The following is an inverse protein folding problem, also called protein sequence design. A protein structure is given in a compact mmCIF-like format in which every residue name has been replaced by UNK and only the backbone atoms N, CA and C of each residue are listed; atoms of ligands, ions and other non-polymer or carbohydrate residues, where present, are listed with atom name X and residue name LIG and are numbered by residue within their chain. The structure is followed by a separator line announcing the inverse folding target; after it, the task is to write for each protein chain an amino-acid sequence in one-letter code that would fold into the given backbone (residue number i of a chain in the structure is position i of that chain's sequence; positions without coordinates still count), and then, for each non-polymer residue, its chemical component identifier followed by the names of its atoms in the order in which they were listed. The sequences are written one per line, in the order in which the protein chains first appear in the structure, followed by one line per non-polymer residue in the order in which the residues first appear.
data_IF_443196923034
#
_entry.id   IF_443196923034
#
_cell.length_a   1.000
_cell.length_b   1.000
_cell.length_c   1.000
_cell.angle_alpha   90.00
_cell.angle_beta   90.00
_cell.angle_gamma   90.00
#
_symmetry.space_group_name_H-M   'P 1'
#
loop_
_entity.id
_entity.type
_entity.pdbx_description
1 polymer ?
#
# COMPACT_ATOMS: atom_id res chain seq x y z
N UNK A 1 -16.97 15.03 12.34
CA UNK A 1 -16.63 15.23 10.25
C UNK A 1 -17.83 14.82 10.42
N UNK A 2 -18.86 15.26 9.07
CA UNK A 2 -20.09 15.35 8.59
C UNK A 2 -20.35 14.42 8.04
N UNK A 3 -21.28 13.52 8.19
CA UNK A 3 -21.44 12.51 6.93
C UNK A 3 -22.61 12.64 5.86
N UNK A 4 -22.18 13.08 4.55
CA UNK A 4 -23.60 13.17 3.84
C UNK A 4 -24.27 11.98 3.57
N UNK A 5 -25.46 11.62 3.45
CA UNK A 5 -26.42 10.52 3.01
C UNK A 5 -26.58 10.38 2.00
N UNK A 6 -26.25 9.31 0.77
CA UNK A 6 -26.58 8.72 -0.09
C UNK A 6 -27.60 8.09 -0.57
N UNK A 7 -28.00 7.76 -1.97
CA UNK A 7 -29.38 6.75 -1.92
C UNK A 7 -28.41 6.03 -2.90
N UNK A 8 -28.13 4.70 -2.54
CA UNK A 8 -27.20 3.86 -3.89
C UNK A 8 -28.03 3.80 -4.90
N UNK A 9 -29.46 3.37 -5.12
CA UNK A 9 -30.58 3.43 -6.30
C UNK A 9 -29.71 4.39 -7.38
N UNK A 10 -29.07 5.37 -6.81
CA UNK A 10 -28.13 6.33 -8.02
C UNK A 10 -26.82 5.63 -8.44
N UNK A 11 -26.53 4.84 -8.17
CA UNK A 11 -24.91 4.05 -7.78
C UNK A 11 -25.57 2.85 -8.54
N UNK A 12 -24.12 2.67 -9.71
CA UNK A 12 -23.59 1.04 -9.60
C UNK A 12 -22.44 0.10 -9.11
N UNK A 13 -22.78 -0.68 -8.78
CA UNK A 13 -21.43 -1.66 -8.29
C UNK A 13 -20.60 -1.56 -9.25
N UNK A 14 -18.86 -0.76 -9.00
CA UNK A 14 -17.83 -0.93 -10.09
C UNK A 14 -17.05 -1.79 -9.44
N UNK A 15 -16.72 -1.97 -7.98
CA UNK A 15 -15.91 -2.99 -7.56
C UNK A 15 -16.26 -3.65 -6.00
N UNK A 16 -14.96 -4.82 -5.95
CA UNK A 16 -14.97 -5.29 -4.32
C UNK A 16 -13.24 -5.44 -4.37
N UNK A 17 -13.43 -5.07 -2.73
CA UNK A 17 -11.96 -5.20 -2.53
C UNK A 17 -12.17 -5.61 -0.92
N UNK A 18 -11.14 -6.27 -0.05
CA UNK A 18 -11.37 -6.74 1.16
C UNK A 18 -12.04 -6.25 2.36
N UNK A 19 -11.84 -4.75 2.25
CA UNK A 19 -12.46 -4.16 3.00
C UNK A 19 -13.85 -2.85 2.50
N UNK A 20 -13.87 -2.76 1.56
CA UNK A 20 -14.65 -1.88 0.81
C UNK A 20 -15.22 -2.15 -0.30
N UNK A 21 -16.37 -1.98 -0.98
CA UNK A 21 -17.14 -1.91 -2.05
C UNK A 21 -16.90 -0.15 -2.73
N UNK A 22 -16.75 -0.67 -4.24
CA UNK A 22 -17.15 0.67 -4.92
C UNK A 22 -18.04 1.08 -5.91
N UNK A 23 -18.72 2.15 -5.59
CA UNK A 23 -19.89 2.21 -6.44
C UNK A 23 -19.83 3.68 -7.35
N UNK A 24 -19.80 3.40 -8.76
CA UNK A 24 -19.43 4.78 -9.69
C UNK A 24 -21.28 5.42 -9.74
N UNK A 25 -21.05 6.58 -9.54
CA UNK A 25 -22.05 6.93 -9.76
C UNK A 25 -22.96 6.95 -11.09
N UNK A 26 -24.18 7.18 -11.05
CA UNK A 26 -24.96 7.05 -12.74
C UNK A 26 -24.89 8.15 -13.62
N UNK A 27 -24.73 9.59 -12.86
CA UNK A 27 -24.68 10.93 -13.01
C UNK A 27 -22.99 10.75 -14.16
N UNK A 28 -22.27 9.61 -13.60
CA UNK A 28 -21.12 9.32 -13.92
C UNK A 28 -19.56 10.00 -13.97
N UNK A 29 -19.21 11.32 -12.63
CA UNK A 29 -18.45 11.95 -12.29
C UNK A 29 -17.87 11.93 -10.91
N UNK A 30 -18.66 10.56 -9.90
CA UNK A 30 -18.36 10.46 -8.96
C UNK A 30 -17.93 8.83 -8.83
N UNK A 31 -17.46 8.62 -7.85
CA UNK A 31 -16.90 7.15 -7.09
C UNK A 31 -17.62 7.45 -5.84
N UNK A 32 -17.95 6.32 -5.18
CA UNK A 32 -18.20 5.96 -3.94
C UNK A 32 -17.53 5.33 -3.22
N UNK A 33 -16.71 4.72 -1.94
CA UNK A 33 -15.66 3.51 -1.55
C UNK A 33 -16.50 3.60 -0.33
N UNK A 34 -17.49 2.72 0.08
CA UNK A 34 -18.07 2.03 1.01
C UNK A 34 -17.55 1.07 2.07
N UNK A 35 -16.71 1.39 3.41
CA UNK A 35 -16.64 -0.04 4.07
C UNK A 35 -17.01 -0.94 4.06
N UNK A 36 -17.12 -2.29 4.41
CA UNK A 36 -17.70 -3.13 5.09
C UNK A 36 -18.69 -2.98 6.25
N UNK A 37 -19.65 -3.58 6.38
CA UNK A 37 -20.49 -3.50 7.64
C UNK A 37 -19.28 -4.08 8.56
N UNK A 38 -19.32 -3.04 9.78
CA UNK A 38 -18.75 -3.20 11.42
C UNK A 38 -17.19 -2.39 11.30
N UNK A 39 -16.83 -1.74 9.38
CA UNK A 39 -15.82 -0.54 10.14
C UNK A 39 -16.61 0.67 10.46
N UNK A 40 -16.71 1.37 11.25
CA UNK A 40 -16.88 2.13 11.91
C UNK A 40 -16.71 4.12 11.18
N UNK A 41 -17.70 4.49 11.34
CA UNK A 41 -17.39 5.85 11.03
C UNK A 41 -16.20 6.94 11.04
N UNK A 42 -15.49 6.23 12.08
CA UNK A 42 -13.89 6.68 12.79
C UNK A 42 -12.85 6.59 11.69
N UNK A 43 -12.84 5.12 11.06
CA UNK A 43 -12.10 4.61 10.27
C UNK A 43 -12.36 5.23 8.66
N UNK A 44 -13.49 5.30 8.03
CA UNK A 44 -13.97 6.35 7.34
C UNK A 44 -13.14 7.58 7.05
N UNK A 45 -13.37 8.46 8.63
CA UNK A 45 -13.27 9.86 8.34
C UNK A 45 -11.10 9.82 8.69
N UNK A 46 -10.65 8.66 9.24
CA UNK A 46 -9.35 8.63 9.25
C UNK A 46 -8.57 8.33 7.58
N UNK A 47 -9.73 7.75 7.17
CA UNK A 47 -8.88 6.71 5.47
C UNK A 47 -8.90 8.12 5.11
N UNK A 48 -10.30 9.26 5.16
CA UNK A 48 -10.34 10.34 4.28
C UNK A 48 -9.76 11.47 4.44
N UNK A 49 -9.46 11.96 5.74
CA UNK A 49 -8.45 13.03 6.21
C UNK A 49 -6.96 12.78 5.57
N UNK A 50 -6.34 11.16 5.41
CA UNK A 50 -5.32 10.77 4.94
C UNK A 50 -5.05 11.22 3.33
N UNK A 51 -6.36 10.64 2.50
CA UNK A 51 -6.64 11.22 1.06
C UNK A 51 -6.75 12.46 0.94
N UNK A 52 -7.09 13.23 1.80
CA UNK A 52 -7.13 14.71 1.77
C UNK A 52 -5.69 15.30 1.98
N UNK A 53 -4.88 14.69 2.51
CA UNK A 53 -3.18 15.21 3.01
C UNK A 53 -2.43 15.33 2.13
N UNK A 54 -3.08 13.57 0.95
CA UNK A 54 -1.86 12.97 0.33
C UNK A 54 -2.43 13.87 -0.84
N UNK A 55 -3.81 14.17 -1.38
CA UNK A 55 -3.98 15.03 -2.39
C UNK A 55 -3.60 16.80 -2.34
N UNK A 56 -3.36 17.07 -1.24
CA UNK A 56 -2.82 18.40 -0.78
C UNK A 56 -1.32 18.45 -1.10
N UNK A 57 -1.18 17.05 -1.01
CA UNK A 57 0.88 17.44 -1.26
C UNK A 57 1.17 17.25 -2.30
N UNK A 58 -0.02 17.03 -3.07
CA UNK A 58 0.35 17.38 -4.76
C UNK A 58 0.34 15.88 -5.07
N UNK A 59 0.49 14.59 -4.73
CA UNK A 59 0.32 13.35 -5.04
C UNK A 59 -0.49 13.52 -5.71
N UNK A 60 -0.05 12.29 -7.01
CA UNK A 60 -1.44 12.30 -7.61
C UNK A 60 -2.08 11.60 -7.50
N UNK A 61 -3.66 11.71 -7.58
CA UNK A 61 -4.70 10.50 -6.70
C UNK A 61 -6.20 11.51 -7.11
N UNK A 62 -6.66 10.30 -7.48
CA UNK A 62 -8.28 10.64 -7.47
C UNK A 62 -8.45 11.77 -6.24
N UNK A 63 -9.09 13.21 -6.42
CA UNK A 63 -9.90 13.59 -5.76
C UNK A 63 -10.51 13.54 -4.20
N UNK A 64 -10.43 13.76 -3.21
CA UNK A 64 -11.25 13.03 -1.91
C UNK A 64 -12.61 14.36 -1.83
N UNK A 65 -13.53 14.31 -2.27
CA UNK A 65 -14.17 14.97 -2.21
C UNK A 65 -15.53 15.07 -0.68
N UNK A 66 -15.45 14.01 -0.66
CA UNK A 66 -16.57 14.00 0.81
C UNK A 66 -16.66 12.87 1.66
N UNK A 67 -17.07 12.72 2.74
CA UNK A 67 -17.36 11.57 3.61
C UNK A 67 -19.10 11.26 3.30
N UNK A 68 -19.57 10.06 3.12
CA UNK A 68 -20.98 9.56 2.89
C UNK A 68 -21.24 8.28 3.67
N UNK A 69 -22.55 8.27 3.88
CA UNK A 69 -23.18 7.03 4.18
C UNK A 69 -24.30 6.66 3.66
N UNK A 70 -24.68 5.38 3.31
CA UNK A 70 -25.85 4.91 3.29
C UNK A 70 -26.56 4.61 4.26
N UNK A 71 -26.74 5.15 5.33
CA UNK A 71 -27.23 5.14 6.65
C UNK A 71 -26.77 3.62 7.79
N UNK A 72 -26.11 2.88 7.16
CA UNK A 72 -25.64 1.16 7.47
C UNK A 72 -24.30 1.46 7.61
N UNK A 73 -23.39 1.84 6.42
CA UNK A 73 -21.90 2.07 5.85
C UNK A 73 -21.56 3.41 5.65
N UNK A 74 -20.61 3.22 6.14
CA UNK A 74 -19.63 4.52 5.96
C UNK A 74 -18.38 4.38 5.02
N UNK A 75 -18.00 5.50 4.81
CA UNK A 75 -17.06 5.79 3.49
C UNK A 75 -17.05 7.08 2.60
N UNK A 76 -16.07 7.06 1.71
CA UNK A 76 -15.82 8.30 0.95
C UNK A 76 -16.35 8.71 -0.05
N UNK A 77 -16.47 9.73 -0.85
CA UNK A 77 -16.56 9.81 -2.27
C UNK A 77 -15.44 10.70 -2.73
N UNK A 78 -15.23 10.10 -4.19
CA UNK A 78 -13.58 10.68 -4.87
C UNK A 78 -14.25 10.85 -6.39
N UNK A 79 -13.21 11.42 -7.09
CA UNK A 79 -13.36 12.18 -8.70
C UNK A 79 -13.60 10.75 -9.24
N UNK A 80 -14.19 10.68 -9.95
CA UNK A 80 -14.29 9.59 -11.18
C UNK A 80 -13.55 9.52 -11.64
N UNK A 81 -12.24 8.44 -12.11
CA UNK A 81 -11.31 8.54 -13.15
C UNK A 81 -11.83 7.56 -14.27
N UNK A 82 -12.74 8.10 -15.28
CA UNK A 82 -13.06 7.69 -16.51
C UNK A 82 -11.91 6.65 -17.31
N UNK A 83 -12.97 5.29 -17.50
CA UNK A 83 -11.70 4.82 -18.71
C UNK A 83 -10.30 4.19 -17.89
N UNK A 84 -10.47 4.44 -16.81
CA UNK A 84 -9.02 3.67 -15.99
C UNK A 84 -9.29 2.54 -16.36
N UNK A 85 -7.50 2.04 -16.29
CA UNK A 85 -7.26 1.04 -16.50
C UNK A 85 -5.50 1.18 -15.49
N UNK A 86 -5.68 -0.08 -14.83
CA UNK A 86 -4.34 -0.51 -13.83
C UNK A 86 -3.37 -0.97 -14.50
N UNK A 87 -1.87 -0.29 -13.85
CA UNK A 87 -0.88 -1.15 -14.40
C UNK A 87 -1.31 -2.94 -14.51
N UNK A 88 -1.02 -3.36 -13.58
CA UNK A 88 -0.93 -4.67 -13.57
C UNK A 88 -2.07 -5.21 -14.86
N UNK A 89 -3.76 -4.69 -15.11
CA UNK A 89 -4.25 -5.50 -16.04
C UNK A 89 -3.56 -4.72 -17.18
N UNK A 90 -3.21 -3.34 -17.53
CA UNK A 90 -2.42 -3.74 -18.79
C UNK A 90 -1.31 -4.18 -19.25
N UNK A 91 -0.20 -4.44 -17.89
CA UNK A 91 0.51 -5.29 -18.35
C UNK A 91 -0.20 -7.07 -18.84
N UNK A 92 -0.92 -7.51 -17.74
CA UNK A 92 -1.76 -8.65 -18.12
C UNK A 92 -1.83 -8.93 -19.54
N UNK A 93 -2.97 -7.43 -20.13
CA UNK A 93 -3.48 -7.88 -21.74
C UNK A 93 -2.01 -7.50 -22.35
N UNK A 94 -1.23 -7.05 -22.34
CA UNK A 94 -0.06 -6.63 -22.75
C UNK A 94 0.85 -6.43 -22.75
N UNK A 95 1.49 -7.67 -22.82
CA UNK A 95 2.73 -7.54 -21.86
C UNK A 95 4.35 -7.21 -22.50
N UNK A 96 4.08 -6.87 -23.33
CA UNK A 96 5.65 -5.62 -23.97
C UNK A 96 5.33 -4.57 -23.20
N UNK A 97 3.92 -4.01 -22.38
CA UNK A 97 4.06 -2.96 -21.28
C UNK A 97 4.78 -2.97 -19.80
N UNK A 98 5.06 -4.28 -19.99
CA UNK A 98 6.04 -4.85 -18.31
C UNK A 98 7.23 -3.22 -18.32
N UNK A 99 8.41 -3.04 -18.83
CA UNK A 99 9.61 -2.17 -19.18
C UNK A 99 8.30 -1.11 -19.33
N UNK A 100 8.08 -0.40 -20.45
CA UNK A 100 7.44 0.71 -20.00
C UNK A 100 6.72 1.23 -18.55
N UNK A 101 5.78 0.29 -18.16
CA UNK A 101 4.87 0.84 -17.24
C UNK A 101 6.04 0.71 -15.92
N UNK A 102 7.00 -0.71 -15.70
CA UNK A 102 7.96 -0.72 -14.40
C UNK A 102 8.67 0.89 -14.17
N UNK A 103 9.32 1.68 -15.63
CA UNK A 103 9.97 2.39 -15.35
C UNK A 103 9.06 3.70 -15.48
N UNK A 104 7.93 4.04 -15.65
CA UNK A 104 6.84 5.41 -15.20
C UNK A 104 6.79 4.94 -13.70
N UNK A 105 6.47 3.03 -13.12
CA UNK A 105 6.40 3.01 -11.87
C UNK A 105 7.72 3.61 -10.60
N UNK A 106 8.65 3.38 -11.11
CA UNK A 106 10.10 3.78 -10.09
C UNK A 106 9.85 5.26 -10.20
N UNK A 107 9.35 5.90 -11.61
CA UNK A 107 9.27 7.28 -10.97
C UNK A 107 8.51 7.69 -10.21
N UNK A 108 7.25 7.23 -10.37
CA UNK A 108 6.61 7.60 -9.85
C UNK A 108 6.85 7.60 -8.15
N UNK A 109 7.18 6.29 -8.11
CA UNK A 109 7.47 5.78 -6.69
C UNK A 109 8.71 6.95 -5.83
N UNK A 110 9.75 7.24 -6.68
CA UNK A 110 11.03 8.27 -6.33
C UNK A 110 10.14 9.80 -6.41
N UNK A 111 9.49 9.90 -6.92
CA UNK A 111 8.65 11.41 -6.51
C UNK A 111 7.91 10.84 -5.48
N UNK A 112 7.18 10.07 -5.13
CA UNK A 112 6.42 9.88 -3.65
C UNK A 112 7.46 10.01 -2.42
N UNK A 113 8.84 9.06 -2.55
CA UNK A 113 9.21 8.90 -1.35
C UNK A 113 10.45 10.26 -1.74
N UNK A 114 10.62 11.05 -2.43
CA UNK A 114 11.13 12.94 -2.30
C UNK A 114 10.29 13.59 -1.74
N UNK A 115 8.63 13.32 -1.75
CA UNK A 115 7.65 14.52 -1.28
C UNK A 115 7.68 14.65 0.08
N UNK A 116 8.14 16.34 1.32
CA UNK A 116 8.21 16.12 2.39
C UNK A 116 6.08 15.79 2.32
N UNK A 117 6.66 14.80 3.99
CA UNK A 117 5.64 14.68 4.63
C UNK A 117 4.65 15.31 5.62
N UNK A 118 3.69 15.46 5.82
CA UNK A 118 2.87 16.27 6.29
C UNK A 118 3.01 15.54 7.46
N UNK A 119 3.85 15.58 8.40
CA UNK A 119 3.92 14.68 10.24
C UNK A 119 3.35 15.40 10.88
N UNK A 120 2.39 15.86 11.06
CA UNK A 120 1.20 16.41 11.80
C UNK A 120 -0.34 15.76 11.58
N UNK A 121 -0.35 14.72 10.41
CA UNK A 121 -1.53 14.28 10.28
C UNK A 121 -1.08 12.85 9.73
N UNK A 122 -0.10 12.24 8.89
CA UNK A 122 0.83 11.24 8.33
C UNK A 122 1.18 10.58 9.58
N UNK A 123 1.19 9.10 9.95
CA UNK A 123 1.27 8.60 10.87
C UNK A 123 3.35 8.02 10.22
N UNK A 124 3.87 8.26 11.25
CA UNK A 124 5.43 7.78 11.95
C UNK A 124 4.71 5.92 11.55
N UNK A 125 5.62 5.20 10.41
CA UNK A 125 5.55 4.51 9.99
C UNK A 125 6.29 2.97 10.90
N UNK A 126 7.53 3.58 11.69
CA UNK A 126 8.01 3.10 13.04
C UNK A 126 7.27 3.12 13.81
N UNK A 127 6.26 4.10 14.35
CA UNK A 127 5.28 4.35 15.86
C UNK A 127 4.40 3.35 15.50
N UNK A 128 3.56 2.88 13.75
CA UNK A 128 3.03 2.01 13.80
C UNK A 128 3.26 0.60 13.74
N UNK A 129 4.54 0.64 13.63
CA UNK A 129 5.12 -0.81 13.65
C UNK A 129 5.24 -1.16 14.66
N UNK A 130 6.01 -0.30 15.85
CA UNK A 130 6.26 -0.30 17.53
C UNK A 130 4.77 -1.10 17.63
N UNK A 131 3.75 -0.35 17.97
CA UNK A 131 2.31 -0.35 18.04
C UNK A 131 2.06 -1.76 18.05
N UNK A 132 1.77 -2.13 16.85
CA UNK A 132 1.67 -3.65 15.89
C UNK A 132 2.49 -4.27 16.74
N UNK A 133 3.75 -4.39 16.63
CA UNK A 133 4.59 -5.50 17.51
C UNK A 133 4.43 -5.78 19.02
N UNK A 134 4.24 -4.74 19.39
CA UNK A 134 4.02 -4.21 20.93
C UNK A 134 2.79 -4.69 21.75
N UNK A 135 1.94 -4.50 20.73
CA UNK A 135 0.57 -5.57 21.24
C UNK A 135 0.54 -6.66 20.67
N UNK A 136 1.11 -7.48 19.91
CA UNK A 136 0.90 -8.97 19.08
C UNK A 136 1.09 -9.64 20.68
N UNK A 137 0.25 -10.59 21.14
CA UNK A 137 0.27 -11.36 22.07
C UNK A 137 0.75 -12.54 21.55
N UNK A 138 0.93 -13.16 20.49
CA UNK A 138 1.23 -14.34 20.17
C UNK A 138 2.70 -14.70 19.52
N UNK A 139 3.49 -13.38 19.42
CA UNK A 139 4.67 -13.07 18.93
C UNK A 139 5.44 -14.04 19.95
N UNK A 140 6.72 -14.66 19.72
CA UNK A 140 7.49 -14.83 20.77
C UNK A 140 8.23 -13.65 21.71
N UNK A 141 8.10 -14.00 22.95
CA UNK A 141 8.92 -12.63 23.96
C UNK A 141 10.22 -11.99 23.52
N UNK A 142 11.23 -13.11 23.21
CA UNK A 142 12.39 -13.03 22.60
C UNK A 142 12.64 -12.33 21.26
N UNK A 143 11.69 -13.10 20.40
CA UNK A 143 11.57 -12.32 18.89
C UNK A 143 11.10 -10.81 18.97
N UNK A 144 9.75 -10.54 19.70
CA UNK A 144 9.26 -9.30 19.90
C UNK A 144 10.36 -8.37 20.36
N UNK A 145 11.37 -8.65 21.59
CA UNK A 145 12.54 -8.07 22.00
C UNK A 145 13.58 -7.60 20.79
N UNK A 146 13.81 -8.33 20.05
CA UNK A 146 15.06 -8.33 19.27
C UNK A 146 14.08 -7.28 17.97
N UNK A 147 13.01 -7.57 17.72
CA UNK A 147 12.39 -6.64 16.74
C UNK A 147 12.14 -5.52 17.58
N UNK A 148 12.23 -4.93 18.26
CA UNK A 148 11.87 -3.74 19.06
C UNK A 148 13.24 -3.06 19.04
N UNK A 149 14.36 -3.94 19.34
CA UNK A 149 15.50 -3.30 19.48
C UNK A 149 16.16 -3.09 17.92
N UNK A 150 15.81 -3.97 16.94
CA UNK A 150 16.15 -3.31 15.59
C UNK A 150 15.40 -2.29 15.13
N UNK A 151 14.04 -2.05 15.70
CA UNK A 151 13.38 -1.14 14.75
C UNK A 151 13.84 0.38 15.66
N UNK A 152 14.64 0.76 17.20
CA UNK A 152 14.89 1.40 17.18
C UNK A 152 16.51 2.34 17.06
N UNK A 153 16.99 1.33 15.75
CA UNK A 153 18.12 1.63 15.21
C UNK A 153 17.45 1.98 13.35
N UNK A 154 16.50 2.01 13.23
CA UNK A 154 15.59 2.47 11.99
C UNK A 154 15.86 3.85 12.18
N UNK A 155 16.23 5.11 11.47
CA UNK A 155 16.18 6.14 11.17
C UNK A 155 14.65 6.28 11.00
N UNK A 156 14.59 7.87 11.19
CA UNK A 156 13.17 8.60 11.21
C UNK A 156 13.59 9.69 9.35
N UNK A 157 12.98 9.89 8.87
CA UNK A 157 12.70 10.24 7.27
C UNK A 157 11.26 11.25 7.13
N UNK A 158 11.32 12.54 6.81
CA UNK A 158 10.10 12.75 6.65
C UNK A 158 9.38 13.06 5.47
N UNK A 159 9.62 11.92 4.27
CA UNK A 159 8.85 12.25 3.25
C UNK A 159 7.88 10.96 3.15
N UNK A 160 6.97 11.08 1.98
CA UNK A 160 5.77 10.26 2.34
C UNK A 160 6.02 8.71 1.49
N UNK A 161 5.35 7.97 2.43
CA UNK A 161 5.61 6.59 1.94
C UNK A 161 3.64 5.66 1.54
N UNK A 162 3.62 4.85 0.54
CA UNK A 162 2.22 4.26 0.29
C UNK A 162 2.08 3.39 1.45
N UNK A 163 2.70 3.11 2.26
CA UNK A 163 2.45 1.81 3.01
C UNK A 163 2.36 0.68 2.17
N UNK A 164 1.38 0.48 0.97
CA UNK A 164 1.88 -0.67 0.46
C UNK A 164 1.92 -0.17 -0.94
N UNK A 165 3.02 -0.27 -0.68
CA UNK A 165 3.80 0.02 -2.41
C UNK A 165 3.85 -0.76 -3.55
N UNK A 166 2.91 -1.20 -4.31
CA UNK A 166 2.75 -1.82 -5.90
C UNK A 166 2.41 -1.31 -6.81
N UNK A 167 2.99 -2.05 -8.04
CA UNK A 167 2.49 -1.37 -9.44
C UNK A 167 0.76 -1.98 -9.54
N UNK A 168 0.19 -2.44 -8.80
CA UNK A 168 -1.31 -2.83 -8.98
C UNK A 168 -1.81 -1.22 -8.33
N UNK A 169 -1.52 -0.57 -7.41
CA UNK A 169 -1.57 0.61 -7.08
C UNK A 169 -1.76 1.57 -8.07
N UNK A 170 -1.26 1.45 -9.01
CA UNK A 170 -1.25 2.87 -9.91
C UNK A 170 -2.72 2.75 -10.97
N UNK A 171 -3.45 3.46 -11.47
CA UNK A 171 -4.10 3.16 -12.43
C UNK A 171 -4.07 4.68 -13.52
N UNK A 172 -4.20 4.55 -15.01
CA UNK A 172 -4.56 5.40 -15.80
C UNK A 172 -5.44 6.23 -16.29
N UNK A 173 -5.74 7.03 -16.98
CA UNK A 173 -6.58 7.29 -17.77
C UNK A 173 -5.93 7.76 -19.65
N UNK A 174 -4.54 7.32 -19.17
CA UNK A 174 -3.81 7.58 -20.72
C UNK A 174 -3.19 8.97 -20.89
N UNK A 175 -3.45 9.68 -19.89
CA UNK A 175 -3.04 11.40 -19.81
C UNK A 175 -2.04 10.95 -17.90
N UNK A 176 -2.73 10.81 -17.37
CA UNK A 176 -2.52 10.93 -16.03
C UNK A 176 -2.24 9.75 -15.19
N UNK A 177 -1.16 9.60 -14.60
CA UNK A 177 -0.88 8.57 -14.02
C UNK A 177 -1.47 8.46 -12.17
N UNK A 178 -2.29 8.10 -11.53
CA UNK A 178 -2.91 7.79 -9.95
C UNK A 178 -2.29 7.24 -9.27
N UNK A 179 -2.00 7.31 -8.07
CA UNK A 179 -1.76 6.48 -6.89
C UNK A 179 -3.45 6.18 -6.52
N UNK A 180 -3.93 4.55 -6.29
CA UNK A 180 -4.60 4.35 -5.60
C UNK A 180 -4.50 3.78 -4.28
N UNK A 181 -5.22 3.59 -3.07
CA UNK A 181 -5.72 2.81 -2.34
C UNK A 181 -4.64 3.69 -1.08
N UNK A 182 -4.70 4.78 -0.78
CA UNK A 182 -3.82 5.59 -0.42
C UNK A 182 -4.03 5.61 1.07
N UNK A 183 -5.08 5.08 2.41
CA UNK A 183 -5.74 4.82 3.06
C UNK A 183 -4.33 4.37 4.35
N UNK A 184 -3.07 3.72 3.85
CA UNK A 184 -2.14 3.22 4.83
C UNK A 184 -0.75 4.36 4.33
N UNK A 185 -0.83 5.49 3.64
CA UNK A 185 0.12 6.44 3.72
C UNK A 185 0.33 6.87 5.42
N UNK A 186 1.88 7.10 5.36
CA UNK A 186 2.62 7.39 6.43
C UNK A 186 3.83 7.87 6.08
N UNK A 187 4.53 8.56 7.03
CA UNK A 187 5.96 9.23 6.48
C UNK A 187 7.03 8.16 7.47
N UNK A 188 8.20 7.68 6.58
CA UNK A 188 9.10 7.60 6.77
C UNK A 188 10.48 6.91 5.78
N UNK A 189 11.34 5.70 6.45
CA UNK A 189 12.45 5.82 5.29
C UNK A 189 11.94 4.88 3.96
N UNK A 190 12.19 5.25 2.83
CA UNK A 190 11.36 4.24 1.63
C UNK A 190 11.73 3.11 1.45
N UNK A 191 12.77 2.37 2.39
CA UNK A 191 12.60 0.89 2.52
C UNK A 191 11.61 0.16 3.45
N UNK A 192 10.47 0.65 3.65
CA UNK A 192 9.67 0.24 4.41
C UNK A 192 8.28 -0.17 3.47
N UNK A 193 8.88 1.00 2.47
CA UNK A 193 7.46 0.25 0.96
C UNK A 193 8.19 -0.32 0.14
N UNK A 194 9.55 -0.32 -0.13
CA UNK A 194 10.90 -1.12 -0.79
C UNK A 194 10.80 -2.56 -0.83
N UNK A 195 10.94 -2.80 0.95
CA UNK A 195 11.43 -4.01 1.35
C UNK A 195 9.98 -4.79 1.22
N UNK A 196 8.93 -4.18 1.71
CA UNK A 196 7.61 -5.37 1.22
C UNK A 196 7.05 -5.71 -0.25
N UNK A 197 7.63 -4.73 -0.56
CA UNK A 197 7.33 -5.03 -2.62
C UNK A 197 8.36 -5.99 -3.00
N UNK A 198 9.80 -5.94 -2.31
CA UNK A 198 10.55 -6.84 -2.44
C UNK A 198 10.09 -8.32 -1.78
N UNK A 199 9.88 -8.36 -0.81
CA UNK A 199 9.32 -9.45 -0.59
C UNK A 199 8.34 -10.08 -1.14
N UNK A 200 7.10 -9.42 -1.26
CA UNK A 200 6.11 -10.33 -2.14
C UNK A 200 6.56 -10.34 -2.56
N UNK A 201 6.66 -9.70 -3.80
CA UNK A 201 7.74 -10.41 -5.35
C UNK A 201 8.51 -11.63 -5.28
N UNK A 202 9.51 -11.59 -4.81
CA UNK A 202 10.30 -12.45 -4.55
C UNK A 202 9.57 -13.90 -3.51
N UNK A 203 8.67 -13.84 -2.82
CA UNK A 203 8.72 -15.21 -1.76
C UNK A 203 6.29 -15.18 -2.69
N UNK A 204 5.78 -14.48 -3.02
CA UNK A 204 4.29 -15.03 -3.32
C UNK A 204 3.74 -16.14 -4.30
N UNK A 205 3.08 -17.10 -3.89
CA UNK A 205 2.66 -18.52 -4.49
C UNK A 205 2.27 -17.80 -5.81
N UNK A 206 2.35 -18.57 -6.97
CA UNK A 206 1.87 -18.52 -8.44
C UNK A 206 0.15 -18.21 -8.39
N UNK A 207 -0.52 -19.08 -7.63
CA UNK A 207 -1.78 -18.73 -7.01
C UNK A 207 -2.50 -17.29 -6.63
N UNK A 208 -1.58 -16.62 -5.85
CA UNK A 208 -1.45 -15.06 -4.89
C UNK A 208 -1.03 -14.32 -5.99
N UNK A 209 -0.14 -14.42 -6.57
CA UNK A 209 0.20 -13.81 -7.51
C UNK A 209 -0.79 -13.09 -9.02
N UNK A 210 -1.52 -14.42 -9.30
CA UNK A 210 -2.39 -14.41 -10.23
C UNK A 210 -3.86 -13.52 -9.71
N UNK A 211 -4.06 -14.28 -8.32
CA UNK A 211 -5.45 -13.56 -8.11
C UNK A 211 -5.04 -12.13 -7.06
N UNK A 212 -3.98 -11.39 -6.93
CA UNK A 212 -3.85 -9.76 -6.83
C UNK A 212 -3.51 -9.12 -7.52
N UNK A 213 -2.24 -9.47 -8.77
CA UNK A 213 -2.11 -8.75 -9.44
C UNK A 213 -2.72 -9.26 -11.22
N UNK A 214 -3.25 -10.58 -11.11
CA UNK A 214 -3.34 -11.06 -12.62
C UNK A 214 -1.80 -11.30 -13.66
N UNK A 215 -0.67 -11.22 -12.48
CA UNK A 215 0.63 -11.84 -13.24
C UNK A 215 1.45 -12.67 -13.03
N UNK A 216 1.80 -13.16 -13.83
CA UNK A 216 2.52 -14.50 -13.12
C UNK A 216 4.05 -14.01 -11.90
N UNK A 217 4.39 -14.99 -11.10
CA UNK A 217 5.48 -14.99 -10.52
C UNK A 217 6.87 -14.80 -10.99
N UNK A 218 7.01 -15.01 -12.33
CA UNK A 218 8.05 -15.13 -13.25
C UNK A 218 7.83 -13.08 -13.60
N UNK A 219 6.65 -12.88 -14.32
CA UNK A 219 6.64 -11.23 -14.23
C UNK A 219 6.84 -10.38 -13.14
N UNK A 220 6.08 -10.92 -11.74
CA UNK A 220 6.77 -9.90 -11.15
C UNK A 220 7.90 -10.04 -10.38
N UNK A 221 8.50 -10.65 -10.63
CA UNK A 221 10.48 -10.83 -10.94
C UNK A 221 10.90 -10.04 -11.54
N UNK A 222 10.70 -10.49 -12.73
CA UNK A 222 11.26 -9.14 -13.72
C UNK A 222 11.14 -8.03 -13.76
N UNK A 223 9.66 -7.52 -13.19
CA UNK A 223 9.03 -5.70 -13.41
C UNK A 223 10.38 -5.71 -11.54
N UNK A 224 10.49 -6.35 -10.68
CA UNK A 224 11.34 -5.57 -9.71
C UNK A 224 12.84 -5.93 -10.05
N UNK A 225 13.41 -6.58 -10.84
CA UNK A 225 14.72 -6.64 -11.57
C UNK A 225 14.71 -4.78 -12.23
N UNK A 226 13.62 -4.94 -13.37
CA UNK A 226 13.79 -3.55 -13.65
C UNK A 226 13.48 -2.45 -12.90
N UNK A 227 12.70 -2.22 -12.19
CA UNK A 227 11.85 -1.42 -11.02
C UNK A 227 13.19 -1.09 -9.72
N UNK A 228 14.35 -2.03 -9.68
CA UNK A 228 15.08 -2.01 -9.10
C UNK A 228 16.09 -0.96 -9.41
N UNK A 229 16.56 -1.38 -10.45
CA UNK A 229 17.39 -0.58 -11.44
C UNK A 229 17.20 0.82 -11.91
N UNK A 230 16.12 0.99 -12.18
CA UNK A 230 15.19 2.58 -12.64
C UNK A 230 15.21 3.23 -11.08
N UNK A 231 14.91 2.96 -10.12
CA UNK A 231 14.70 3.16 -8.61
C UNK A 231 16.00 3.85 -8.40
N UNK A 232 16.45 2.79 -8.01
CA UNK A 232 18.56 3.20 -7.51
C UNK A 232 19.30 4.37 -8.31
N UNK A 233 18.47 3.75 -10.04
CA UNK A 233 19.44 4.25 -11.23
C UNK A 233 20.92 4.22 -10.80
N UNK A 234 21.03 2.57 -11.13
CA UNK A 234 22.20 2.10 -11.02
C UNK A 234 22.01 0.69 -12.04
N UNK A 235 22.92 0.43 -12.85
CA UNK A 235 22.85 -0.86 -13.66
C UNK A 235 24.20 -2.18 -12.52
N UNK A 236 24.67 -1.53 -11.82
CA UNK A 236 25.68 -2.49 -10.97
C UNK A 236 25.00 -3.18 -10.12
N UNK A 237 25.09 -5.02 -10.65
CA UNK A 237 24.20 -6.36 -9.82
C UNK A 237 24.26 -6.18 -7.95
N UNK A 238 26.05 -5.41 -7.69
CA UNK A 238 26.67 -6.00 -6.43
C UNK A 238 25.76 -5.19 -6.19
N UNK A 239 25.95 -3.36 -6.46
CA UNK A 239 24.89 -2.60 -5.64
C UNK A 239 23.66 -2.73 -5.34
N UNK A 240 22.60 -2.95 -6.28
CA UNK A 240 21.83 -3.80 -6.32
C UNK A 240 21.39 -4.92 -5.23
N UNK A 241 22.04 -6.05 -4.83
CA UNK A 241 22.30 -6.82 -4.24
C UNK A 241 22.35 -6.13 -2.67
N UNK A 242 23.45 -5.27 -2.64
CA UNK A 242 23.75 -5.06 -1.23
C UNK A 242 22.23 -3.77 -0.86
N UNK A 243 21.85 -3.49 -1.69
CA UNK A 243 20.76 -2.03 -1.45
C UNK A 243 19.30 -3.25 -1.29
N UNK A 244 19.10 -4.40 -1.71
CA UNK A 244 17.95 -5.76 -1.43
C UNK A 244 18.46 -6.03 -0.09
N UNK A 245 20.07 -6.36 0.56
CA UNK A 245 19.91 -6.58 1.59
C UNK A 245 19.74 -6.04 2.49
N UNK A 246 19.50 -4.86 2.12
CA UNK A 246 19.52 -3.57 3.29
C UNK A 246 18.24 -3.55 3.37
N UNK A 247 17.20 -3.86 2.94
CA UNK A 247 15.93 -4.35 2.66
C UNK A 247 15.28 -5.25 4.20
N UNK A 248 16.28 -6.24 4.51
CA UNK A 248 15.99 -7.33 5.43
C UNK A 248 15.40 -6.75 6.74
N UNK A 249 15.41 -5.92 7.81
CA UNK A 249 15.03 -5.62 8.69
C UNK A 249 13.68 -4.63 8.41
N UNK A 250 13.70 -4.28 7.45
CA UNK A 250 12.14 -3.15 7.54
C UNK A 250 11.27 -4.46 6.93
N UNK A 251 11.59 -5.29 5.90
CA UNK A 251 10.71 -6.53 5.64
C UNK A 251 10.47 -7.32 6.98
N UNK A 252 11.22 -7.66 8.02
CA UNK A 252 11.14 -8.24 9.05
C UNK A 252 10.04 -7.45 10.31
N UNK A 253 10.25 -6.16 10.18
CA UNK A 253 9.73 -5.68 11.07
C UNK A 253 8.01 -5.70 10.46
N UNK A 254 7.68 -4.60 9.39
CA UNK A 254 6.62 -4.78 9.06
C UNK A 254 6.07 -6.45 8.59
N UNK A 255 6.31 -7.38 8.65
CA UNK A 255 5.65 -8.64 8.31
C UNK A 255 5.32 -8.72 9.89
N UNK A 256 6.18 -8.76 10.97
CA UNK A 256 5.48 -8.99 12.09
C UNK A 256 4.31 -8.00 12.88
N UNK A 257 4.31 -6.65 12.27
CA UNK A 257 3.61 -5.40 12.60
C UNK A 257 2.00 -5.95 11.71
N UNK A 258 2.27 -6.92 10.14
CA UNK A 258 1.29 -7.00 9.07
C UNK A 258 0.79 -8.11 9.72
N UNK A 259 1.15 -9.11 10.69
CA UNK A 259 0.13 -10.17 10.39
C UNK A 259 -0.30 -10.12 12.40
N UNK A 260 0.28 -9.36 13.11
CA UNK A 260 -0.54 -8.59 14.34
C UNK A 260 -1.27 -7.47 13.59
N UNK A 261 -1.55 -7.22 12.35
CA UNK A 261 -2.86 -5.84 12.14
C UNK A 261 -3.91 -6.78 11.76
N UNK A 262 -3.68 -8.13 10.56
CA UNK A 262 -4.39 -9.02 10.33
C UNK A 262 -5.03 -9.77 11.41
N UNK A 263 -4.58 -10.20 12.74
CA UNK A 263 -5.33 -10.89 13.49
C UNK A 263 -5.39 -9.82 15.17
N UNK A 264 -5.85 -8.91 14.60
CA UNK A 264 -6.08 -7.84 15.71
C UNK A 264 -4.98 -7.90 17.12
N UNK A 265 -4.02 -8.45 16.71
CA UNK A 265 -2.99 -8.54 18.05
C UNK A 265 -2.95 -9.77 18.28
N UNK A 266 -3.94 -10.76 18.62
CA UNK A 266 -4.37 -11.95 19.22
C UNK A 266 -4.48 -13.29 18.44
N UNK A 267 -4.35 -13.76 17.23
CA UNK A 267 -4.59 -14.45 16.55
C UNK A 267 -3.23 -15.26 16.55
N UNK A 268 -3.19 -16.26 16.17
CA UNK A 268 -1.71 -17.19 15.97
C UNK A 268 -0.91 -17.06 15.21
N UNK A 269 0.72 -16.38 15.06
CA UNK A 269 1.33 -16.20 13.97
C UNK A 269 1.89 -17.84 13.14
N UNK A 270 1.52 -17.81 11.69
CA UNK A 270 1.95 -19.49 11.47
C UNK A 270 3.57 -19.63 11.29
N UNK A 271 3.92 -20.68 11.40
CA UNK A 271 5.04 -20.99 11.41
C UNK A 271 6.24 -20.72 10.02
N UNK A 272 5.95 -20.34 8.89
CA UNK A 272 6.20 -19.53 8.03
C UNK A 272 6.18 -18.51 7.82
N UNK A 273 5.54 -17.52 8.60
CA UNK A 273 5.63 -16.33 9.28
C UNK A 273 6.98 -16.04 10.27
N UNK A 274 6.75 -17.02 11.16
CA UNK A 274 8.14 -16.73 11.61
C UNK A 274 9.36 -17.43 11.40
N UNK A 275 9.24 -18.10 10.95
CA UNK A 275 10.66 -18.38 9.95
C UNK A 275 10.91 -17.64 9.22
N UNK A 276 10.34 -16.60 8.23
CA UNK A 276 10.62 -15.19 7.05
C UNK A 276 10.95 -14.42 8.11
N UNK A 277 10.12 -13.43 9.17
CA UNK A 277 10.76 -12.38 10.16
C UNK A 277 11.82 -13.16 10.93
N UNK A 278 12.49 -14.35 11.30
CA UNK A 278 13.53 -14.60 11.77
C UNK A 278 14.62 -14.52 10.78
N UNK A 279 14.26 -14.97 9.12
CA UNK A 279 15.45 -15.01 8.65
C UNK A 279 15.69 -13.64 8.33
N UNK A 280 14.90 -12.53 7.82
CA UNK A 280 15.08 -11.52 7.67
C UNK A 280 15.48 -10.31 8.52
N UNK A 281 15.61 -11.11 10.13
CA UNK A 281 16.27 -9.61 11.34
C UNK A 281 17.44 -10.62 11.58
N UNK A 282 18.05 -11.26 10.56
CA UNK A 282 19.45 -11.73 11.01
C UNK A 282 20.38 -10.39 10.59
#
# INVERSE_FOLDING_TARGET
MEYQKINLDNYVQTGEGGTALTYSNKAGNTLVKLFSPGMGAENAAREFLVNQVVYRLGVSTPEPLRLVTDGERYGAEYELIPEKRSFTRIISEEPEQLEPLTLRFARLARQLHQTPADTAILPDMRELVRYHIGRYEALPEELKERLLAKLATIPTQAVCLHGDLHIGNIITDGTRDLWIDVGDFAYGCPEWDLGMMYFAFQSMSEARAQSIFHLSTETLKKHWALFARAYWNTEDAAEITARERALAPYIALKLAAMVSKLHNGKGPVSEPFLKAISAYLR
#
